data_IF_392774615681
#
_entry.id   IF_392774615681
#
_cell.length_a   1.000
_cell.length_b   1.000
_cell.length_c   1.000
_cell.angle_alpha   90.00
_cell.angle_beta   90.00
_cell.angle_gamma   90.00
#
_symmetry.space_group_name_H-M   'P 1'
#
loop_
_entity.id
_entity.type
_entity.pdbx_description
1 polymer ?
#
# COMPACT_ATOMS: atom_id res chain seq x y z
N UNK A 1 -13.41 9.68 -11.34
CA UNK A 1 -12.58 10.51 -10.86
C UNK A 1 -12.21 10.60 -10.17
N UNK A 2 -10.46 10.71 -9.76
CA UNK A 2 -9.96 10.29 -8.78
C UNK A 2 -10.35 11.36 -7.32
N UNK A 3 -10.60 10.32 -6.00
CA UNK A 3 -10.53 11.41 -5.27
C UNK A 3 -9.50 11.03 -3.62
N UNK A 4 -8.92 10.38 -3.78
CA UNK A 4 -7.46 10.19 -2.99
C UNK A 4 -6.66 9.16 -3.25
N UNK A 5 -5.18 9.51 -2.78
CA UNK A 5 -4.33 8.26 -2.36
C UNK A 5 -4.46 7.22 -1.30
N UNK A 6 -4.46 6.62 -0.66
CA UNK A 6 -4.29 5.58 1.15
C UNK A 6 -3.20 5.03 0.64
N UNK A 7 -2.07 5.44 1.39
CA UNK A 7 -0.95 4.87 2.04
C UNK A 7 -0.69 3.84 2.93
N UNK A 8 -0.62 2.69 2.62
CA UNK A 8 0.05 1.64 4.11
C UNK A 8 1.58 0.57 3.82
N UNK A 9 1.57 0.04 4.76
CA UNK A 9 2.79 -0.56 4.78
C UNK A 9 2.32 -1.90 4.11
N UNK A 10 3.20 -2.55 3.92
CA UNK A 10 2.88 -4.06 3.25
C UNK A 10 3.32 -5.78 4.11
N UNK A 11 3.89 -5.60 5.23
CA UNK A 11 4.38 -6.49 6.16
C UNK A 11 3.12 -7.45 6.37
N UNK A 12 3.29 -8.59 6.11
CA UNK A 12 2.48 -9.76 6.66
C UNK A 12 2.20 -9.70 7.72
N UNK A 13 2.41 -9.11 8.68
CA UNK A 13 2.41 -8.73 9.79
C UNK A 13 0.82 -7.86 10.13
N UNK A 14 0.49 -7.30 9.36
CA UNK A 14 -0.79 -6.39 9.18
C UNK A 14 -2.14 -7.45 9.55
N UNK A 15 -1.47 -8.86 8.90
CA UNK A 15 -2.97 -9.88 9.04
C UNK A 15 -2.80 -10.31 10.44
N UNK A 16 -3.87 -10.52 11.27
CA UNK A 16 -3.57 -10.79 12.57
C UNK A 16 -3.67 -12.13 12.73
N UNK A 17 -4.11 -13.42 11.53
CA UNK A 17 -4.40 -14.69 11.23
C UNK A 17 -2.81 -15.23 11.42
N UNK A 18 -1.92 -14.02 10.29
CA UNK A 18 0.03 -14.28 10.46
C UNK A 18 0.17 -14.82 11.37
N UNK A 19 0.13 -13.83 12.72
CA UNK A 19 0.69 -14.04 14.06
C UNK A 19 -0.33 -14.99 15.22
N UNK A 20 -1.15 -15.70 14.57
CA UNK A 20 -1.61 -16.57 15.38
C UNK A 20 -2.46 -16.25 16.27
N UNK A 21 -3.17 -14.78 15.60
CA UNK A 21 -4.21 -14.26 16.27
C UNK A 21 -5.86 -14.85 15.88
N UNK A 22 -6.12 -15.98 15.61
CA UNK A 22 -6.69 -16.50 15.40
C UNK A 22 -7.83 -16.02 16.69
N UNK A 23 -9.56 -15.77 16.78
CA UNK A 23 -10.07 -15.56 17.48
C UNK A 23 -10.50 -16.45 18.76
N UNK A 24 -9.72 -17.44 19.08
CA UNK A 24 -9.61 -18.36 19.68
C UNK A 24 -8.00 -18.89 20.43
N UNK A 25 -8.11 -18.59 21.56
CA UNK A 25 -7.19 -19.49 22.62
C UNK A 25 -5.67 -19.07 22.80
N UNK A 26 -5.29 -17.71 22.99
CA UNK A 26 -3.95 -17.75 23.53
C UNK A 26 -4.67 -17.25 25.09
N UNK A 27 -3.84 -17.67 26.04
CA UNK A 27 -3.63 -17.13 27.17
C UNK A 27 -2.95 -15.90 27.43
N UNK A 28 -3.71 -14.66 28.08
CA UNK A 28 -3.31 -13.47 28.34
C UNK A 28 -1.52 -13.38 28.54
N UNK A 29 -0.66 -14.01 27.91
CA UNK A 29 1.04 -13.35 28.28
C UNK A 29 0.94 -11.84 27.95
N UNK A 30 1.75 -11.37 29.03
CA UNK A 30 1.78 -9.91 28.81
C UNK A 30 2.37 -9.57 27.39
N UNK A 31 1.29 -8.38 26.64
CA UNK A 31 1.91 -7.89 25.76
C UNK A 31 3.22 -7.30 25.72
N UNK A 32 4.04 -7.82 24.69
CA UNK A 32 5.53 -7.28 24.27
C UNK A 32 5.24 -5.76 23.72
N UNK A 33 5.97 -4.95 24.12
CA UNK A 33 6.19 -3.56 23.25
C UNK A 33 5.64 -3.71 21.88
N UNK A 34 7.04 -4.89 21.02
CA UNK A 34 6.62 -5.21 20.12
C UNK A 34 5.50 -5.37 19.58
N UNK A 35 4.34 -5.95 20.46
CA UNK A 35 2.84 -6.45 20.02
C UNK A 35 2.26 -5.24 19.79
N UNK A 36 2.42 -4.26 20.53
CA UNK A 36 2.09 -3.02 20.84
C UNK A 36 2.14 -1.99 19.61
N UNK A 37 3.62 -1.98 19.15
CA UNK A 37 4.24 -1.36 17.85
C UNK A 37 3.01 -1.78 16.69
N UNK A 38 2.86 -3.58 16.62
CA UNK A 38 2.08 -3.97 15.56
C UNK A 38 1.01 -3.34 15.52
N UNK A 39 -0.04 -3.86 16.71
CA UNK A 39 -1.19 -3.13 16.82
C UNK A 39 -1.60 -2.21 16.78
N UNK A 40 -0.64 -0.98 16.71
CA UNK A 40 -1.08 0.55 16.34
C UNK A 40 -0.74 0.64 14.70
N UNK A 41 0.75 0.05 13.91
CA UNK A 41 0.36 0.05 12.95
C UNK A 41 -0.63 -0.67 12.45
N UNK A 42 -1.34 -1.60 12.26
CA UNK A 42 -2.32 -2.43 11.72
C UNK A 42 -3.77 -1.47 12.11
N UNK A 43 -3.81 -0.67 13.49
CA UNK A 43 -4.96 0.03 13.48
C UNK A 43 -4.78 1.13 12.59
N UNK A 44 -3.88 1.64 12.14
CA UNK A 44 -3.36 3.13 11.10
C UNK A 44 -3.73 2.63 10.09
N UNK A 45 -3.28 1.02 9.41
CA UNK A 45 -3.24 0.69 7.86
C UNK A 45 -5.26 0.96 7.97
N UNK A 46 -5.88 -0.06 8.69
CA UNK A 46 -7.28 -0.37 9.19
C UNK A 46 -7.43 1.25 8.75
N UNK A 47 -7.70 2.43 9.41
CA UNK A 47 -7.80 3.80 9.88
C UNK A 47 -7.80 4.06 8.28
N UNK A 48 -6.61 4.31 7.91
CA UNK A 48 -6.56 4.93 6.36
C UNK A 48 -7.45 3.71 5.26
N UNK A 49 -7.50 2.90 5.29
CA UNK A 49 -8.63 1.66 4.86
C UNK A 49 -10.34 2.48 4.87
N UNK A 50 -10.34 2.76 5.49
CA UNK A 50 -11.64 3.01 6.25
C UNK A 50 -11.81 4.54 5.45
N UNK A 51 -10.76 5.16 5.50
CA UNK A 51 -10.74 6.68 5.04
C UNK A 51 -11.09 6.37 3.21
N UNK A 52 -10.21 5.76 2.80
CA UNK A 52 -11.05 5.42 1.42
C UNK A 52 -11.98 4.54 1.19
N UNK A 53 -12.39 3.62 2.16
CA UNK A 53 -13.85 3.29 1.91
C UNK A 53 -15.01 4.23 2.10
N UNK A 54 -14.59 5.18 2.71
CA UNK A 54 -15.58 6.27 2.89
C UNK A 54 -15.89 7.32 2.11
N UNK A 55 -14.99 7.22 0.81
CA UNK A 55 -15.05 8.02 -0.12
C UNK A 55 -15.52 7.24 -1.45
N UNK A 56 -15.03 5.96 -1.39
CA UNK A 56 -15.18 5.17 -2.97
C UNK A 56 -15.23 3.61 -2.62
N UNK A 57 -15.95 2.75 -3.26
CA UNK A 57 -16.06 1.61 -3.50
C UNK A 57 -15.34 0.98 -4.26
N UNK A 58 -14.44 1.62 -5.46
CA UNK A 58 -13.31 1.64 -6.61
C UNK A 58 -12.25 1.76 -6.32
N UNK A 59 -11.35 1.03 -5.95
CA UNK A 59 -10.24 0.74 -5.70
C UNK A 59 -8.81 0.09 -6.70
N UNK A 60 -7.94 1.51 -6.66
CA UNK A 60 -6.55 0.76 -7.49
C UNK A 60 -5.54 0.46 -6.58
N UNK A 61 -5.35 -0.94 -6.48
CA UNK A 61 -4.03 -1.46 -5.69
C UNK A 61 -2.93 -1.43 -6.33
N UNK A 62 -1.93 -0.32 -5.87
CA UNK A 62 -0.50 0.13 -6.34
C UNK A 62 0.13 -0.50 -5.52
N UNK A 63 1.61 -1.32 -6.62
CA UNK A 63 2.57 -1.92 -5.59
C UNK A 63 3.46 -2.41 -6.43
N UNK A 64 4.43 -2.95 -5.34
CA UNK A 64 5.69 -3.22 -6.18
C UNK A 64 5.88 -4.75 -6.38
N UNK A 65 6.00 -5.42 -7.22
CA UNK A 65 6.13 -7.05 -7.68
C UNK A 65 7.84 -7.47 -8.86
N UNK A 66 7.49 -8.83 -8.73
CA UNK A 66 8.96 -9.04 -9.74
C UNK A 66 8.57 -8.70 -11.19
N UNK A 67 7.56 -8.51 -11.77
CA UNK A 67 7.20 -7.60 -12.89
C UNK A 67 6.20 -6.85 -13.11
N UNK A 68 5.77 -6.31 -14.39
CA UNK A 68 4.77 -5.29 -14.20
C UNK A 68 3.68 -6.28 -14.43
N UNK A 69 2.42 -5.84 -13.59
CA UNK A 69 1.33 -6.95 -13.75
C UNK A 69 0.03 -5.85 -13.63
N UNK A 70 -1.21 -6.34 -14.00
CA UNK A 70 -2.44 -5.87 -13.59
C UNK A 70 -3.14 -6.82 -13.34
N UNK A 71 -3.82 -7.06 -12.32
CA UNK A 71 -4.77 -7.88 -11.58
C UNK A 71 -6.77 -7.11 -11.37
N UNK A 72 -7.46 -7.94 -12.00
CA UNK A 72 -8.96 -7.74 -12.12
C UNK A 72 -9.63 -8.10 -10.95
N UNK A 73 -10.77 -7.43 -10.59
CA UNK A 73 -11.53 -7.38 -9.75
C UNK A 73 -11.65 -9.27 -9.10
N UNK A 74 -11.74 -9.84 -10.17
CA UNK A 74 -12.32 -11.39 -9.95
C UNK A 74 -10.82 -12.25 -9.63
N UNK A 75 -9.63 -11.67 -9.14
CA UNK A 75 -8.75 -12.45 -8.58
C UNK A 75 -9.00 -12.87 -7.24
N UNK A 76 -8.54 -13.82 -6.77
CA UNK A 76 -8.58 -14.46 -5.37
C UNK A 76 -7.06 -15.07 -4.80
N UNK A 77 -6.76 -14.13 -4.04
CA UNK A 77 -5.24 -14.93 -3.17
C UNK A 77 -5.74 -15.53 -1.96
N UNK A 78 -3.88 -15.88 -1.48
CA UNK A 78 -4.07 -16.90 -0.69
C UNK A 78 -2.70 -16.46 0.56
N UNK A 79 -2.54 -16.80 1.37
CA UNK A 79 -1.27 -16.34 2.51
C UNK A 79 -1.08 -18.18 2.39
N UNK A 80 -1.36 -18.88 2.39
CA UNK A 80 -0.47 -20.26 2.05
C UNK A 80 1.23 -19.96 1.92
N UNK A 81 1.20 -19.19 0.84
CA UNK A 81 2.94 -18.74 0.73
C UNK A 81 3.66 -18.11 2.12
N UNK A 82 2.46 -17.63 3.11
CA UNK A 82 3.05 -17.31 4.50
C UNK A 82 2.47 -18.15 5.65
N UNK A 83 2.15 -19.38 5.40
CA UNK A 83 2.53 -20.21 6.46
C UNK A 83 0.74 -20.81 6.95
N UNK A 84 -0.18 -19.54 6.79
CA UNK A 84 -2.00 -19.80 6.76
C UNK A 84 -2.64 -20.09 5.35
N UNK A 85 -3.37 -20.81 5.73
CA UNK A 85 -4.71 -21.23 4.63
C UNK A 85 -5.72 -20.07 5.19
N UNK A 86 -5.54 -18.70 4.70
CA UNK A 86 -6.53 -17.26 4.71
C UNK A 86 -6.97 -17.31 3.39
N UNK A 87 -8.02 -16.97 2.99
CA UNK A 87 -7.92 -16.29 1.66
C UNK A 87 -8.45 -14.78 1.45
N UNK A 88 -8.04 -14.32 0.54
CA UNK A 88 -8.23 -12.68 0.05
C UNK A 88 -8.95 -12.70 -0.79
N UNK A 89 -9.56 -11.50 -1.66
CA UNK A 89 -10.12 -11.47 -2.95
C UNK A 89 -10.06 -9.94 -3.01
N UNK A 90 -10.03 -9.85 -4.09
CA UNK A 90 -9.89 -8.02 -4.69
C UNK A 90 -11.47 -7.48 -4.63
N UNK A 91 -12.27 -8.52 -4.61
CA UNK A 91 -14.00 -8.06 -4.78
C UNK A 91 -14.93 -9.31 -4.08
N UNK A 92 -15.63 -8.52 -3.69
CA UNK A 92 -16.54 -9.42 -2.75
C UNK A 92 -17.02 -10.83 -3.60
N UNK A 93 -17.48 -10.55 -4.87
CA UNK A 93 -18.36 -11.02 -5.65
C UNK A 93 -16.96 -12.48 -6.56
N UNK A 94 -15.91 -12.40 -6.23
CA UNK A 94 -15.24 -13.31 -6.28
C UNK A 94 -14.18 -14.30 -5.10
N UNK A 95 -15.09 -13.63 -4.07
CA UNK A 95 -14.83 -14.62 -3.13
C UNK A 95 -15.69 -15.45 -2.58
N UNK A 96 -16.70 -15.37 -3.29
CA UNK A 96 -18.27 -15.66 -2.86
C UNK A 96 -18.91 -17.04 -3.53
N UNK A 97 -17.99 -17.76 -4.30
CA UNK A 97 -18.41 -18.97 -5.27
C UNK A 97 -20.10 -18.33 -5.85
N UNK A 98 -19.85 -17.85 -6.09
CA UNK A 98 -21.29 -17.08 -7.01
C UNK A 98 -21.11 -17.90 -7.96
N UNK A 99 -21.83 -18.50 -8.83
CA UNK A 99 -22.39 -19.06 -10.04
C UNK A 99 -21.61 -18.74 -11.00
N UNK A 100 -20.24 -19.24 -11.21
CA UNK A 100 -18.75 -18.96 -11.95
C UNK A 100 -18.18 -19.99 -11.94
N UNK A 101 -17.03 -20.39 -12.84
CA UNK A 101 -16.14 -21.45 -12.56
C UNK A 101 -15.35 -20.97 -11.00
N UNK A 102 -15.06 -22.21 -10.64
CA UNK A 102 -14.27 -21.92 -9.39
C UNK A 102 -12.60 -21.28 -9.68
N UNK A 103 -12.97 -20.38 -8.59
CA UNK A 103 -11.90 -19.21 -8.71
C UNK A 103 -10.97 -19.98 -7.69
N UNK A 104 -9.62 -20.36 -8.54
CA UNK A 104 -8.44 -20.78 -7.57
C UNK A 104 -7.62 -19.99 -6.92
N UNK A 105 -7.78 -19.70 -5.79
CA UNK A 105 -7.18 -19.10 -4.74
C UNK A 105 -5.53 -19.21 -5.26
N UNK A 106 -4.80 -18.03 -5.79
CA UNK A 106 -3.26 -18.06 -6.16
C UNK A 106 -2.50 -17.70 -4.85
N UNK A 107 -1.61 -18.71 -4.47
CA UNK A 107 -0.34 -18.85 -3.69
C UNK A 107 0.41 -18.41 -3.49
N UNK A 108 0.87 -17.75 -4.77
CA UNK A 108 1.69 -17.02 -5.50
C UNK A 108 1.32 -15.91 -5.85
N UNK A 109 0.48 -15.03 -5.30
CA UNK A 109 -0.04 -13.38 -5.83
C UNK A 109 0.80 -12.96 -5.13
N UNK A 110 1.65 -11.41 -6.02
CA UNK A 110 2.45 -10.59 -5.07
C UNK A 110 1.78 -10.00 -3.32
N UNK A 111 2.58 -9.72 -2.82
CA UNK A 111 2.39 -9.47 -1.37
C UNK A 111 1.51 -8.21 -1.52
N UNK A 112 1.66 -6.90 -2.23
CA UNK A 112 0.68 -5.93 -2.06
C UNK A 112 -0.99 -6.44 -2.39
N UNK A 113 -0.47 -7.13 -3.42
CA UNK A 113 -2.48 -7.40 -3.82
C UNK A 113 -2.94 -8.25 -2.44
N UNK A 114 -2.22 -9.18 -2.02
CA UNK A 114 -2.42 -10.04 -0.82
C UNK A 114 -3.27 -8.90 -0.12
N UNK A 115 -2.16 -8.05 0.77
CA UNK A 115 -2.35 -6.92 1.71
C UNK A 115 -3.56 -5.88 0.96
N UNK A 116 -3.94 -5.42 -0.04
CA UNK A 116 -5.02 -4.81 -0.83
C UNK A 116 -6.02 -5.58 -0.29
N UNK A 117 -5.94 -6.59 -0.90
CA UNK A 117 -7.22 -7.63 -0.67
C UNK A 117 -7.67 -7.66 0.53
N UNK A 118 -7.28 -8.20 1.49
CA UNK A 118 -7.49 -7.87 3.10
C UNK A 118 -7.59 -6.55 3.73
N UNK A 119 -7.27 -6.18 3.18
CA UNK A 119 -7.58 -4.61 3.87
C UNK A 119 -9.22 -4.21 3.23
N UNK A 120 -9.26 -4.65 1.94
CA UNK A 120 -10.74 -4.14 1.15
C UNK A 120 -11.54 -4.57 1.66
N UNK A 121 -11.34 -6.43 2.08
CA UNK A 121 -12.06 -7.09 3.01
C UNK A 121 -12.44 -6.58 4.57
N UNK A 122 -11.31 -6.36 5.20
CA UNK A 122 -11.55 -5.73 6.68
C UNK A 122 -12.55 -4.18 7.01
N UNK A 123 -12.35 -3.37 5.87
CA UNK A 123 -13.01 -2.57 5.61
C UNK A 123 -13.87 -2.04 4.55
N UNK A 124 -14.35 -2.47 3.43
CA UNK A 124 -15.08 -2.52 2.47
C UNK A 124 -15.87 -3.60 1.98
N UNK A 125 -16.25 -4.42 2.36
CA UNK A 125 -16.60 -5.86 1.99
C UNK A 125 -17.13 -5.88 0.50
N UNK A 126 -17.99 -4.61 -0.15
CA UNK A 126 -19.01 -4.61 -0.74
C UNK A 126 -17.65 -4.14 -2.21
N UNK A 127 -16.63 -3.13 -1.80
CA UNK A 127 -15.78 -2.64 -2.77
C UNK A 127 -15.37 -3.81 -3.65
N UNK A 128 -14.68 -2.78 -4.85
CA UNK A 128 -14.37 -3.94 -6.01
C UNK A 128 -12.96 -3.23 -6.35
N UNK A 129 -11.99 -3.58 -6.37
CA UNK A 129 -10.47 -3.40 -6.17
C UNK A 129 -10.19 -3.98 -7.43
N UNK A 130 -8.55 -3.50 -8.34
CA UNK A 130 -8.29 -3.95 -9.05
C UNK A 130 -6.45 -3.34 -8.67
N UNK A 131 -5.80 -4.63 -9.12
CA UNK A 131 -4.48 -3.91 -8.54
C UNK A 131 -3.52 -3.60 -9.91
N UNK A 132 -2.03 -2.83 -9.82
CA UNK A 132 -1.60 -2.41 -10.82
C UNK A 132 -0.04 -2.26 -10.32
N UNK A 133 0.46 -3.43 -10.88
CA UNK A 133 1.98 -4.27 -10.14
C UNK A 133 2.68 -3.55 -10.85
N UNK A 134 3.96 -3.00 -10.07
CA UNK A 134 5.45 -2.51 -10.76
C UNK A 134 6.48 -3.40 -10.34
N UNK A 135 6.85 -3.62 -11.53
CA UNK A 135 8.65 -4.38 -11.58
C UNK A 135 9.27 -3.52 -10.89
N UNK A 136 10.02 -4.30 -9.82
CA UNK A 136 10.98 -3.37 -8.94
C UNK A 136 12.10 -1.92 -9.48
N UNK A 137 12.38 -3.02 -10.61
CA UNK A 137 13.65 -2.44 -11.29
C UNK A 137 13.14 -0.97 -12.33
N UNK A 138 11.93 -0.78 -12.23
CA UNK A 138 11.47 -0.17 -13.49
C UNK A 138 11.96 1.27 -13.22
N UNK A 139 12.62 1.83 -14.41
CA UNK A 139 13.28 3.53 -14.05
C UNK A 139 12.26 4.05 -13.70
N UNK A 140 12.90 5.33 -12.71
CA UNK A 140 12.06 6.68 -12.54
C UNK A 140 11.02 7.30 -13.22
N UNK A 141 11.33 7.55 -14.84
CA UNK A 141 10.43 7.81 -15.57
C UNK A 141 9.44 7.06 -16.18
N UNK A 142 9.63 5.85 -15.98
CA UNK A 142 8.29 4.51 -16.25
C UNK A 142 7.65 4.57 -15.06
N UNK A 143 8.10 4.56 -14.08
CA UNK A 143 7.09 4.64 -12.75
C UNK A 143 6.31 6.07 -13.00
N UNK A 144 6.70 7.80 -13.01
CA UNK A 144 5.95 8.55 -13.05
C UNK A 144 4.85 8.69 -14.50
N UNK A 145 5.36 7.74 -15.60
CA UNK A 145 4.37 7.76 -16.79
C UNK A 145 3.57 6.82 -16.31
N UNK A 146 3.51 5.49 -15.50
CA UNK A 146 2.52 4.95 -14.82
C UNK A 146 1.91 5.58 -14.10
N UNK A 147 2.19 6.37 -13.23
CA UNK A 147 1.56 7.34 -12.51
C UNK A 147 0.81 8.19 -12.78
N UNK A 148 0.87 8.85 -14.01
CA UNK A 148 0.41 9.84 -14.78
C UNK A 148 -0.57 9.17 -15.82
N UNK A 149 -0.42 8.05 -16.04
CA UNK A 149 -1.69 6.90 -16.87
C UNK A 149 -2.88 6.33 -15.88
N UNK A 150 -2.29 6.24 -14.58
CA UNK A 150 -3.66 5.80 -14.33
C UNK A 150 -4.11 7.07 -13.51
N UNK A 151 -3.94 8.06 -13.23
CA UNK A 151 -4.84 9.59 -13.45
C UNK A 151 -5.34 9.40 -14.58
N UNK A 152 -4.95 9.41 -15.35
CA UNK A 152 -5.61 9.81 -16.78
C UNK A 152 -6.61 8.45 -16.98
N UNK A 153 -6.66 7.43 -16.24
CA UNK A 153 -7.57 6.44 -16.38
C UNK A 153 -8.51 6.55 -15.30
N UNK A 154 -8.55 7.38 -14.24
CA UNK A 154 -9.19 7.51 -13.00
C UNK A 154 -10.01 9.00 -13.28
N UNK A 155 -9.44 9.38 -14.00
CA UNK A 155 -10.83 10.59 -14.46
C UNK A 155 -11.29 10.33 -15.50
N UNK A 156 -11.22 9.50 -16.17
CA UNK A 156 -11.98 8.92 -17.64
C UNK A 156 -13.85 8.61 -17.65
N UNK A 157 -13.80 8.64 -16.03
CA UNK A 157 -14.98 7.91 -15.57
C UNK A 157 -15.53 9.10 -14.31
N UNK A 158 -16.46 8.94 -14.30
CA UNK A 158 -17.37 10.16 -13.05
C UNK A 158 -17.66 9.65 -11.84
N UNK A 159 -17.84 8.48 -11.24
CA UNK A 159 -17.48 7.81 -10.25
C UNK A 159 -16.11 7.76 -9.76
N UNK A 160 -15.79 8.70 -8.26
CA UNK A 160 -15.08 8.80 -7.39
C UNK A 160 -14.41 7.21 -7.74
N UNK A 161 -13.21 7.33 -7.78
CA UNK A 161 -12.19 6.16 -7.41
C UNK A 161 -11.07 6.58 -6.67
N UNK A 162 -10.66 5.40 -6.04
CA UNK A 162 -9.08 5.57 -5.26
C UNK A 162 -8.36 5.01 -5.34
N UNK A 163 -7.19 5.39 -4.89
CA UNK A 163 -6.03 4.76 -4.69
C UNK A 163 -5.20 4.08 -3.97
N UNK A 164 -4.83 2.78 -3.36
CA UNK A 164 -4.58 1.98 -2.30
C UNK A 164 -3.08 1.72 -3.01
N UNK A 165 -2.03 2.90 -2.00
CA UNK A 165 -0.48 2.51 -2.03
C UNK A 165 -0.02 1.31 -1.38
N UNK A 166 0.55 0.28 -1.80
CA UNK A 166 1.26 -0.69 -0.74
C UNK A 166 2.75 -1.17 -0.83
N UNK A 167 3.09 -0.23 0.02
CA UNK A 167 4.89 0.04 0.24
C UNK A 167 5.55 0.38 0.95
N UNK A 168 6.78 -0.53 1.22
CA UNK A 168 7.51 -0.01 2.22
C UNK A 168 8.55 1.01 2.00
N UNK A 169 8.99 1.20 3.30
CA UNK A 169 10.33 1.66 2.92
C UNK A 169 11.59 0.76 3.59
N UNK A 170 13.41 1.97 3.69
CA UNK A 170 14.16 1.01 3.55
C UNK A 170 14.02 -0.34 4.87
N UNK A 171 14.27 -1.33 4.77
CA UNK A 171 14.40 -2.53 5.73
C UNK A 171 16.09 -2.85 5.87
N UNK A 172 17.01 -1.71 6.18
CA UNK A 172 18.08 -1.63 6.47
C UNK A 172 18.64 -1.36 7.70
N UNK A 173 17.29 -0.48 8.42
CA UNK A 173 17.86 0.47 9.71
C UNK A 173 17.86 0.16 10.57
N UNK A 174 18.22 -0.72 11.07
CA UNK A 174 18.93 -1.59 12.82
C UNK A 174 19.45 -2.86 12.39
N UNK A 175 20.41 -3.68 13.07
CA UNK A 175 21.09 -4.48 13.04
C UNK A 175 19.90 -5.75 13.14
N UNK A 176 18.75 -5.81 13.69
CA UNK A 176 18.00 -6.63 13.76
C UNK A 176 16.45 -6.87 12.72
N UNK A 177 17.17 -6.23 11.46
CA UNK A 177 16.47 -5.52 10.27
C UNK A 177 16.69 -7.11 9.45
N UNK A 178 15.29 -7.00 8.70
CA UNK A 178 15.49 -8.35 7.57
C UNK A 178 16.64 -7.99 7.03
N UNK A 179 17.07 -6.82 6.12
CA UNK A 179 17.89 -6.64 5.09
C UNK A 179 19.42 -6.32 5.89
N UNK A 180 19.47 -6.24 7.31
CA UNK A 180 20.77 -6.07 8.19
C UNK A 180 20.84 -4.54 8.07
N UNK A 181 21.76 -3.97 9.07
CA UNK A 181 22.04 -2.38 9.30
C UNK A 181 22.87 -1.91 8.36
N UNK A 182 22.55 -0.75 7.19
CA UNK A 182 22.95 0.24 6.42
C UNK A 182 23.46 1.52 7.39
N UNK A 183 24.54 2.28 6.94
CA UNK A 183 24.15 3.38 8.05
C UNK A 183 23.67 4.21 6.99
N UNK A 184 23.61 4.16 5.96
CA UNK A 184 22.87 4.99 4.69
C UNK A 184 21.83 5.01 4.95
N UNK A 185 20.49 3.90 5.39
CA UNK A 185 19.46 4.19 5.23
C UNK A 185 18.54 5.04 6.07
N UNK A 186 19.20 5.69 7.80
CA UNK A 186 18.49 5.88 8.54
C UNK A 186 18.32 7.82 7.28
N UNK A 187 19.23 8.58 6.60
CA UNK A 187 19.13 9.76 5.44
C UNK A 187 18.00 9.12 4.89
N UNK A 188 18.38 8.56 3.58
CA UNK A 188 17.24 8.09 2.92
C UNK A 188 15.74 7.83 3.62
N UNK A 189 15.66 7.21 4.30
CA UNK A 189 14.31 6.90 4.98
C UNK A 189 13.68 8.29 5.72
N UNK A 190 14.71 8.89 6.24
CA UNK A 190 14.62 10.36 6.99
C UNK A 190 13.73 11.16 5.82
N UNK A 191 14.36 10.68 4.67
CA UNK A 191 14.24 11.93 3.14
C UNK A 191 13.01 10.82 2.38
N UNK A 192 12.52 10.24 2.43
CA UNK A 192 11.19 9.39 2.04
C UNK A 192 9.81 9.91 3.06
N UNK A 193 10.30 9.46 4.19
CA UNK A 193 8.90 10.09 5.17
C UNK A 193 8.85 11.41 5.25
N UNK A 194 9.54 12.48 4.88
CA UNK A 194 9.74 14.18 4.85
C UNK A 194 9.16 14.17 3.73
N UNK A 195 8.72 13.70 2.62
CA UNK A 195 8.66 13.50 1.12
C UNK A 195 7.05 13.63 0.75
N UNK A 196 6.98 12.03 1.91
CA UNK A 196 5.70 11.46 1.92
C UNK A 196 4.95 12.47 3.15
N UNK A 197 5.25 12.83 3.86
CA UNK A 197 4.70 13.86 4.95
C UNK A 197 4.09 15.26 4.38
N UNK A 198 4.99 15.62 3.16
CA UNK A 198 4.91 17.14 3.13
C UNK A 198 4.31 17.11 0.73
N UNK A 199 3.99 15.86 1.01
CA UNK A 199 3.30 15.96 -0.65
C UNK A 199 4.26 15.58 -1.50
N UNK A 200 5.81 15.83 -1.53
CA UNK A 200 6.97 16.27 -2.02
C UNK A 200 7.09 15.32 -2.95
N UNK A 201 6.62 15.36 -4.47
CA UNK A 201 6.22 14.77 -5.64
C UNK A 201 7.54 14.41 -5.95
N UNK A 202 8.42 16.15 -6.38
CA UNK A 202 9.94 16.11 -6.68
C UNK A 202 10.91 15.29 -5.77
N UNK A 203 10.77 14.73 -4.60
CA UNK A 203 11.82 14.16 -3.57
C UNK A 203 11.56 12.39 -3.97
N UNK A 204 10.31 12.46 -4.24
CA UNK A 204 10.14 10.99 -4.52
C UNK A 204 10.57 10.05 -5.60
N UNK A 205 10.67 11.80 -6.99
CA UNK A 205 11.49 11.18 -8.08
C UNK A 205 12.47 11.20 -8.26
N UNK A 206 13.21 11.58 -6.92
CA UNK A 206 14.64 11.37 -6.50
C UNK A 206 15.14 10.47 -6.07
N UNK A 207 14.21 9.30 -5.23
CA UNK A 207 14.66 7.57 -4.97
C UNK A 207 15.23 7.03 -5.86
N UNK A 208 17.00 7.02 -5.51
CA UNK A 208 17.50 6.43 -6.55
C UNK A 208 17.71 5.19 -7.03
N UNK A 209 17.19 4.36 -7.87
CA UNK A 209 17.05 2.87 -7.95
C UNK A 209 17.99 2.14 -7.54
N UNK A 210 19.46 2.28 -7.61
CA UNK A 210 20.50 1.68 -7.13
C UNK A 210 20.47 1.35 -5.91
N UNK A 211 20.51 3.11 -4.85
CA UNK A 211 20.52 2.99 -3.49
C UNK A 211 19.75 2.48 -2.81
N UNK A 212 18.05 2.69 -3.69
CA UNK A 212 17.04 2.31 -2.99
C UNK A 212 17.07 0.69 -2.63
N UNK A 213 17.59 0.21 -3.82
CA UNK A 213 17.98 -1.46 -4.09
C UNK A 213 18.44 -1.56 -2.95
N UNK A 214 20.12 -1.45 -2.52
CA UNK A 214 20.51 -1.85 -1.58
C UNK A 214 20.10 -1.36 -0.03
N UNK A 215 19.55 -0.48 0.09
CA UNK A 215 19.02 0.01 1.69
C UNK A 215 17.63 -1.50 1.44
N UNK A 216 17.04 -1.99 0.90
CA UNK A 216 16.08 -2.87 0.72
C UNK A 216 14.91 -1.77 0.80
N UNK A 217 14.66 -0.90 0.49
CA UNK A 217 13.55 0.08 0.37
C UNK A 217 12.90 -0.42 -0.71
N UNK A 218 11.45 -1.17 -1.07
CA UNK A 218 11.18 -2.06 -1.79
C UNK A 218 9.75 -1.40 -2.38
N UNK A 219 9.58 -0.36 -1.51
CA UNK A 219 8.79 0.60 -2.20
C UNK A 219 8.71 1.69 -2.90
N UNK A 220 9.97 2.05 -3.38
CA UNK A 220 10.88 2.81 -4.30
C UNK A 220 9.49 3.11 -5.58
N UNK A 221 9.27 1.99 -6.50
CA UNK A 221 8.66 1.79 -7.73
C UNK A 221 7.09 2.51 -7.45
N UNK A 222 6.56 2.24 -6.37
CA UNK A 222 4.86 2.64 -5.90
C UNK A 222 5.02 3.76 -5.72
N UNK A 223 6.15 4.78 -5.25
CA UNK A 223 5.67 5.85 -4.56
C UNK A 223 6.53 7.28 -5.54
N UNK A 224 7.22 6.43 -6.62
CA UNK A 224 7.38 7.04 -8.03
C UNK A 224 6.14 7.29 -9.06
N UNK A 225 5.48 6.32 -8.56
CA UNK A 225 4.12 6.18 -9.20
C UNK A 225 3.20 7.38 -8.39
N UNK A 226 2.90 7.01 -7.40
CA UNK A 226 2.55 8.14 -6.72
C UNK A 226 2.45 9.28 -7.02
N UNK A 227 4.12 9.54 -7.20
CA UNK A 227 4.39 11.13 -7.46
C UNK A 227 3.59 11.38 -8.79
N UNK A 228 3.66 10.43 -9.99
CA UNK A 228 3.38 10.15 -11.30
C UNK A 228 1.82 10.61 -11.44
N UNK A 229 0.93 10.07 -10.27
CA UNK A 229 -0.72 10.20 -10.33
C UNK A 229 -0.61 11.05 -9.65
N UNK A 230 -0.15 12.46 -8.93
CA UNK A 230 -0.38 14.06 -8.77
C UNK A 230 0.48 14.71 -9.72
N UNK A 231 1.19 14.26 -10.54
CA UNK A 231 1.89 15.17 -11.11
C UNK A 231 1.33 16.08 -12.64
N UNK A 232 -0.32 15.74 -12.40
CA UNK A 232 -0.96 16.68 -13.52
C UNK A 232 -1.26 17.91 -12.55
N UNK A 233 -1.31 17.81 -10.76
CA UNK A 233 -1.90 18.75 -10.24
C UNK A 233 -1.18 19.74 -10.11
N UNK A 234 -1.85 20.89 -10.19
CA UNK A 234 -1.08 22.72 -9.33
C UNK A 234 -0.66 22.81 -8.41
N UNK A 235 -1.27 22.47 -7.72
CA UNK A 235 -1.45 22.47 -6.15
C UNK A 235 -0.63 21.05 -5.41
N UNK A 236 0.28 21.33 -4.56
CA UNK A 236 0.38 19.67 -3.64
C UNK A 236 -0.43 19.23 -3.34
N UNK A 237 -0.61 17.87 -2.87
CA UNK A 237 -1.99 17.20 -1.96
C UNK A 237 -1.79 17.83 -0.69
N UNK A 238 -2.70 17.58 -0.28
CA UNK A 238 -3.08 17.51 1.17
C UNK A 238 -2.78 16.21 1.96
N UNK A 239 -1.87 16.28 3.16
CA UNK A 239 -1.40 15.60 3.17
C UNK A 239 -2.03 14.91 4.85
N UNK A 240 -2.58 13.74 5.24
CA UNK A 240 -3.13 13.06 6.68
C UNK A 240 -1.95 11.80 6.71
N UNK A 241 -0.82 12.41 7.74
CA UNK A 241 0.30 10.97 8.37
C UNK A 241 -1.11 10.21 9.41
N UNK A 242 -1.35 9.37 9.47
CA UNK A 242 -1.48 8.69 10.62
C UNK A 242 -0.66 7.91 11.42
N UNK A 243 0.42 7.16 10.91
CA UNK A 243 1.48 6.27 11.27
C UNK A 243 2.78 6.64 10.71
N UNK A 244 4.13 6.75 11.23
CA UNK A 244 5.18 7.04 11.22
C UNK A 244 5.93 6.06 11.76
N UNK A 245 7.27 5.06 11.72
CA UNK A 245 7.75 3.92 12.39
C UNK A 245 8.77 3.29 11.60
N UNK A 246 9.84 2.91 12.29
CA UNK A 246 10.41 1.32 11.74
C UNK A 246 10.46 0.12 13.26
N UNK A 247 9.39 -0.30 13.55
CA UNK A 247 9.23 -0.92 14.63
C UNK A 247 10.40 -2.71 14.86
N UNK A 248 10.95 -2.91 13.52
CA UNK A 248 10.87 -4.32 12.88
C UNK A 248 12.53 -3.62 12.28
N UNK A 249 12.96 -2.46 12.16
CA UNK A 249 14.21 -1.73 11.21
C UNK A 249 13.74 -1.58 9.96
N UNK A 250 12.25 -1.85 9.80
CA UNK A 250 11.61 -1.27 8.40
C UNK A 250 11.00 -0.22 8.47
N UNK A 251 10.98 1.10 7.11
CA UNK A 251 10.69 1.96 7.61
C UNK A 251 9.04 1.69 7.35
N UNK A 252 7.81 2.36 7.75
CA UNK A 252 6.47 2.06 7.53
C UNK A 252 6.32 3.69 7.65
N UNK A 253 5.15 4.27 6.71
CA UNK A 253 4.56 5.36 6.71
C UNK A 253 2.77 4.45 6.50
N UNK A 254 2.22 5.32 7.47
CA UNK A 254 0.59 5.16 7.03
C UNK A 254 0.06 6.70 6.98
N UNK A 255 -0.54 6.88 5.38
CA UNK A 255 -1.52 8.58 5.35
C UNK A 255 -2.37 8.16 4.32
N UNK A 256 -3.00 9.48 4.15
CA UNK A 256 -3.74 9.76 2.92
C UNK A 256 -3.25 11.17 2.67
N UNK A 257 -3.26 10.82 1.06
CA UNK A 257 -2.78 11.94 0.11
C UNK A 257 -4.22 12.18 -0.57
N UNK A 258 -4.73 13.61 -0.40
CA UNK A 258 -6.00 14.30 -1.94
C UNK A 258 -5.13 15.25 -2.34
N UNK A 259 -6.33 15.71 -3.22
CA UNK A 259 -5.68 16.44 -4.43
C UNK A 259 -5.40 17.88 -3.87
N UNK A 260 -4.47 18.60 -3.81
CA UNK A 260 -4.84 19.88 -2.91
C UNK A 260 -6.21 20.71 -3.49
N UNK A 261 -6.72 21.46 -2.77
CA UNK A 261 -8.05 22.06 -2.95
C UNK A 261 -8.01 22.86 -4.42
N UNK A 262 -8.73 22.70 -5.16
CA UNK A 262 -9.01 23.63 -6.27
C UNK A 262 -10.07 24.82 -5.82
N UNK A 263 -9.05 25.88 -5.95
CA UNK A 263 -9.84 27.13 -5.85
C UNK A 263 -11.25 27.53 -6.32
N UNK A 264 -12.11 26.64 -5.43
CA UNK A 264 -13.48 26.59 -6.27
C UNK A 264 -13.97 28.01 -5.50
N UNK A 265 -14.32 28.98 -6.16
CA UNK A 265 -14.72 30.03 -5.62
C UNK A 265 -16.34 29.64 -5.39
N UNK A 266 -16.88 29.41 -3.67
CA UNK A 266 -18.41 29.23 -3.53
C UNK A 266 -18.27 30.63 -3.61
N UNK A 267 -19.48 31.00 -4.77
CA UNK A 267 -20.21 32.28 -4.58
C UNK A 267 -21.32 31.64 -4.87
#
# INVERSE_FOLDING_TARGET
MFCLAALIPSPPILVPELCGDSASERPCTARTQQDEQVAELRTAAVTAGRALAAETMRWTVVGVAAADQRLGPEVVGTFRGYGVDYLVALSGSAGNGAEGPVTVADPRLPLPALIGAWLRGETAQGAEAEAWLIAAEASTDRCAELGAKLRAELESDDEPRGVLVVADGAATLSTSAPGYFDPRAEDVQGRLDRALADGDRAALLELEPDLCAELALSGRAAYQMLAGLFAADPDDPVIDTVYQGAPFGVGYQVGLWRPGAQGGDRR
#
